data_IF_586419483354
#
_entry.id   IF_586419483354
#
_cell.length_a   1.000
_cell.length_b   1.000
_cell.length_c   1.000
_cell.angle_alpha   90.00
_cell.angle_beta   90.00
_cell.angle_gamma   90.00
#
_symmetry.space_group_name_H-M   'P 1'
#
loop_
_entity.id
_entity.type
_entity.pdbx_description
1 polymer ?
#
# COMPACT_ATOMS: atom_id res chain seq x y z
N UNK A 1 -24.01 -46.91 -41.92
CA UNK A 1 -23.08 -47.30 -40.42
C UNK A 1 -21.52 -46.97 -40.12
N UNK A 2 -21.50 -45.56 -39.98
CA UNK A 2 -20.06 -44.93 -40.13
C UNK A 2 -19.42 -44.97 -38.93
N UNK A 3 -18.35 -45.03 -38.42
CA UNK A 3 -17.18 -46.02 -37.60
C UNK A 3 -17.05 -44.32 -36.47
N UNK A 4 -16.61 -44.52 -35.78
CA UNK A 4 -16.46 -43.72 -34.25
C UNK A 4 -15.04 -42.97 -34.18
N UNK A 5 -14.34 -43.55 -35.23
CA UNK A 5 -12.76 -42.60 -35.32
C UNK A 5 -12.53 -41.55 -35.96
N UNK A 6 -13.43 -40.60 -36.86
CA UNK A 6 -13.58 -39.52 -37.58
C UNK A 6 -13.92 -38.27 -36.83
N UNK A 7 -13.51 -38.26 -35.42
CA UNK A 7 -14.26 -37.11 -34.85
C UNK A 7 -12.70 -36.23 -34.06
N UNK A 8 -11.67 -37.02 -33.87
CA UNK A 8 -10.59 -36.39 -33.53
C UNK A 8 -9.17 -35.90 -34.47
N UNK A 9 -9.97 -34.68 -35.23
CA UNK A 9 -8.63 -34.44 -35.64
C UNK A 9 -9.63 -32.72 -36.66
N UNK A 10 -10.41 -32.18 -35.67
CA UNK A 10 -10.86 -31.07 -36.78
C UNK A 10 -10.85 -29.68 -35.50
N UNK A 11 -10.18 -30.05 -34.13
CA UNK A 11 -10.00 -28.49 -33.39
C UNK A 11 -8.44 -28.21 -33.52
N UNK A 12 -8.32 -27.90 -35.21
CA UNK A 12 -6.63 -26.75 -34.65
C UNK A 12 -6.99 -26.28 -36.04
N UNK A 13 -7.37 -25.12 -36.01
CA UNK A 13 -7.69 -24.07 -37.09
C UNK A 13 -8.98 -23.54 -37.20
N UNK A 14 -8.90 -22.24 -36.07
CA UNK A 14 -9.05 -21.10 -36.58
C UNK A 14 -9.17 -19.89 -35.96
N UNK A 15 -7.79 -18.89 -36.01
CA UNK A 15 -7.70 -17.64 -35.92
C UNK A 15 -8.67 -16.84 -36.97
N UNK A 16 -9.53 -16.43 -35.95
CA UNK A 16 -10.77 -15.19 -37.09
C UNK A 16 -11.19 -14.93 -37.49
N UNK A 17 -11.86 -13.77 -37.09
CA UNK A 17 -13.28 -13.16 -37.71
C UNK A 17 -14.74 -13.82 -37.34
N UNK A 18 -15.58 -12.91 -36.63
CA UNK A 18 -16.83 -12.75 -36.52
C UNK A 18 -17.59 -11.84 -34.96
N UNK A 19 -17.17 -10.24 -35.09
CA UNK A 19 -17.86 -10.12 -35.72
C UNK A 19 -19.89 -9.98 -35.64
N UNK A 20 -20.60 -9.69 -34.55
CA UNK A 20 -22.17 -8.96 -35.31
C UNK A 20 -22.82 -10.30 -34.80
N UNK A 21 -24.51 -9.67 -34.51
CA UNK A 21 -25.59 -10.84 -34.16
C UNK A 21 -25.39 -10.87 -32.83
N UNK A 22 -26.64 -10.80 -32.37
CA UNK A 22 -28.22 -10.67 -32.25
C UNK A 22 -28.39 -9.74 -30.78
N UNK A 23 -28.96 -8.83 -31.43
CA UNK A 23 -30.61 -8.62 -30.34
C UNK A 23 -31.45 -8.99 -30.99
N UNK A 24 -32.38 -9.24 -29.37
CA UNK A 24 -33.96 -9.81 -30.01
C UNK A 24 -34.36 -10.58 -29.19
N UNK A 25 -35.17 -11.13 -28.16
CA UNK A 25 -36.21 -9.85 -27.33
C UNK A 25 -36.41 -10.54 -26.04
N UNK A 26 -37.59 -9.94 -25.29
CA UNK A 26 -38.21 -9.02 -25.69
C UNK A 26 -39.01 -9.04 -23.84
N UNK A 27 -39.13 -7.68 -23.48
CA UNK A 27 -40.29 -7.11 -22.50
C UNK A 27 -41.46 -8.37 -22.24
N UNK A 28 -41.37 -7.26 -20.40
CA UNK A 28 -42.59 -8.11 -19.78
C UNK A 28 -43.40 -8.81 -18.98
N UNK A 29 -42.72 -8.67 -17.64
CA UNK A 29 -43.74 -8.99 -16.19
C UNK A 29 -43.55 -7.97 -15.51
N UNK A 30 -44.09 -7.42 -15.08
CA UNK A 30 -44.05 -7.01 -13.63
C UNK A 30 -44.85 -7.40 -12.70
N UNK A 31 -44.22 -8.28 -11.52
CA UNK A 31 -44.83 -8.33 -10.14
C UNK A 31 -44.09 -8.23 -8.77
N UNK A 32 -44.38 -6.92 -8.67
CA UNK A 32 -44.08 -7.05 -7.01
C UNK A 32 -44.61 -7.46 -6.03
N UNK A 33 -43.61 -8.40 -4.90
CA UNK A 33 -44.40 -8.97 -4.53
C UNK A 33 -43.19 -8.96 -3.44
N UNK A 34 -43.79 -8.26 -1.59
CA UNK A 34 -42.90 -8.55 -0.75
C UNK A 34 -42.85 -10.05 -0.28
N UNK A 35 -41.70 -11.02 -0.05
CA UNK A 35 -41.77 -12.03 0.67
C UNK A 35 -40.80 -11.74 2.43
N UNK A 36 -41.45 -11.39 3.34
CA UNK A 36 -40.82 -11.67 4.27
C UNK A 36 -40.34 -12.73 4.63
N UNK A 37 -39.88 -13.45 4.86
CA UNK A 37 -39.65 -14.80 5.51
C UNK A 37 -38.71 -14.46 6.79
N UNK A 38 -39.43 -14.21 7.90
CA UNK A 38 -38.96 -14.53 9.45
C UNK A 38 -38.93 -15.91 9.23
N UNK A 39 -37.67 -16.52 9.68
CA UNK A 39 -37.17 -18.04 9.82
C UNK A 39 -36.43 -17.81 11.11
N UNK A 40 -36.82 -18.02 12.26
CA UNK A 40 -36.32 -18.26 13.43
C UNK A 40 -35.42 -19.66 13.75
N UNK A 41 -34.42 -19.67 13.32
CA UNK A 41 -33.67 -20.64 13.70
C UNK A 41 -33.77 -21.16 15.31
N UNK A 42 -34.19 -21.98 16.12
CA UNK A 42 -34.39 -22.09 17.28
C UNK A 42 -33.42 -23.58 17.44
N UNK A 43 -32.15 -23.35 17.38
CA UNK A 43 -31.41 -24.69 17.74
C UNK A 43 -31.43 -25.40 19.56
N UNK A 44 -31.70 -25.95 19.81
CA UNK A 44 -32.13 -26.53 21.35
C UNK A 44 -30.28 -26.89 21.70
N UNK A 45 -30.35 -26.63 22.69
CA UNK A 45 -29.00 -26.76 23.84
C UNK A 45 -29.05 -28.18 23.82
N UNK A 46 -27.27 -28.54 24.49
CA UNK A 46 -26.93 -29.71 25.30
C UNK A 46 -25.46 -29.56 24.64
N UNK A 47 -24.68 -29.99 25.01
CA UNK A 47 -23.91 -30.30 26.57
C UNK A 47 -22.25 -29.85 26.77
N UNK A 48 -22.15 -29.76 28.40
CA UNK A 48 -21.39 -30.08 28.92
C UNK A 48 -20.00 -28.80 28.43
N UNK A 49 -18.84 -28.18 29.70
CA UNK A 49 -18.43 -28.79 30.46
C UNK A 49 -17.15 -29.20 29.82
N UNK A 50 -16.30 -28.71 29.81
CA UNK A 50 -14.91 -28.87 31.72
C UNK A 50 -13.01 -28.53 30.22
N UNK A 51 -12.74 -27.86 30.98
CA UNK A 51 -11.06 -26.80 31.43
C UNK A 51 -10.68 -26.04 31.21
N UNK A 52 -10.56 -25.39 32.01
CA UNK A 52 -9.02 -24.31 32.08
C UNK A 52 -8.29 -24.77 32.57
N UNK A 53 -7.55 -24.51 31.51
CA UNK A 53 -6.01 -25.16 31.45
C UNK A 53 -5.32 -23.75 32.08
N UNK A 54 -4.17 -24.70 33.29
CA UNK A 54 -4.14 -23.79 34.49
C UNK A 54 -3.14 -22.66 34.07
N UNK A 55 -2.88 -22.11 35.10
CA UNK A 55 -2.14 -20.99 35.18
C UNK A 55 -0.38 -21.92 35.70
N UNK A 56 0.42 -21.64 34.30
CA UNK A 56 1.95 -22.15 34.77
C UNK A 56 2.45 -20.62 35.60
N UNK A 57 2.31 -20.51 36.66
CA UNK A 57 3.01 -20.07 37.92
C UNK A 57 4.63 -20.80 38.05
N UNK A 58 5.58 -19.94 37.08
CA UNK A 58 7.10 -19.98 36.93
C UNK A 58 7.15 -19.13 37.79
N UNK A 59 7.68 -19.22 39.63
CA UNK A 59 8.54 -18.65 40.20
C UNK A 59 10.13 -19.17 39.51
N UNK A 60 10.70 -17.99 40.78
CA UNK A 60 12.26 -18.08 40.31
C UNK A 60 12.68 -17.06 39.79
N UNK A 61 13.21 -16.03 39.60
CA UNK A 61 14.36 -16.02 41.04
C UNK A 61 14.85 -14.39 40.92
N UNK A 62 15.01 -13.95 42.28
CA UNK A 62 15.23 -12.46 42.70
C UNK A 62 16.53 -12.53 43.18
N UNK A 63 17.61 -12.29 42.44
CA UNK A 63 19.32 -11.67 43.02
C UNK A 63 19.83 -10.49 42.17
N UNK A 64 20.82 -9.76 42.85
CA UNK A 64 20.85 -8.61 43.84
C UNK A 64 20.85 -7.36 43.52
N UNK A 65 20.40 -6.58 44.63
CA UNK A 65 20.75 -5.11 44.80
C UNK A 65 22.71 -4.93 44.66
N UNK A 66 22.68 -3.79 42.88
CA UNK A 66 23.93 -2.98 43.47
C UNK A 66 23.49 -1.76 43.48
N UNK A 67 23.65 -0.99 44.40
CA UNK A 67 23.75 0.43 44.38
C UNK A 67 24.92 1.20 44.18
N UNK A 68 25.01 1.99 43.27
CA UNK A 68 26.48 2.64 43.36
C UNK A 68 25.75 4.00 42.82
N UNK A 69 25.82 4.50 43.90
CA UNK A 69 25.90 6.54 44.07
C UNK A 69 27.21 7.06 43.46
N UNK A 70 27.56 7.34 42.42
CA UNK A 70 28.32 8.56 42.48
C UNK A 70 28.27 9.91 41.96
N UNK A 71 28.18 10.62 43.35
CA UNK A 71 28.03 12.17 43.24
C UNK A 71 29.66 12.69 42.71
N UNK A 72 29.79 13.42 41.94
CA UNK A 72 30.89 14.13 41.94
C UNK A 72 30.48 15.72 41.37
N UNK A 73 30.89 16.75 42.36
CA UNK A 73 30.42 18.07 42.80
C UNK A 73 31.65 18.95 41.35
N UNK A 74 31.14 20.21 41.45
CA UNK A 74 31.66 21.07 39.74
C UNK A 74 33.10 21.58 40.27
N UNK A 75 33.84 21.63 39.67
CA UNK A 75 35.45 22.80 39.42
C UNK A 75 36.35 23.31 38.54
N UNK A 76 36.57 24.04 38.02
CA UNK A 76 36.30 25.44 37.82
C UNK A 76 36.28 25.87 37.05
N UNK A 77 35.85 27.11 36.22
CA UNK A 77 35.80 27.93 34.83
C UNK A 77 37.35 27.79 34.75
N UNK A 78 38.14 27.89 33.44
CA UNK A 78 39.16 28.31 32.98
C UNK A 78 38.50 29.27 31.88
N UNK A 79 39.16 30.45 31.65
CA UNK A 79 38.65 31.71 31.31
C UNK A 79 39.25 31.57 29.53
N UNK A 80 39.08 31.67 28.18
CA UNK A 80 40.06 31.55 27.32
C UNK A 80 39.92 33.06 26.89
N UNK A 81 40.68 33.59 25.86
CA UNK A 81 41.54 34.95 25.68
C UNK A 81 40.21 35.30 24.61
N UNK A 82 40.17 36.75 24.58
CA UNK A 82 39.32 37.17 23.82
C UNK A 82 39.51 37.42 22.16
N UNK A 83 38.49 36.82 21.75
CA UNK A 83 38.56 36.02 20.15
C UNK A 83 37.63 37.55 19.62
N UNK A 84 38.45 38.01 18.27
CA UNK A 84 38.42 38.79 17.40
C UNK A 84 37.18 38.88 17.07
N UNK A 85 36.50 40.37 17.09
CA UNK A 85 35.23 40.77 16.70
C UNK A 85 34.77 39.83 15.15
N UNK A 86 33.82 39.21 15.10
CA UNK A 86 32.98 38.68 13.68
C UNK A 86 32.53 40.09 12.78
N UNK A 87 33.39 40.28 11.90
CA UNK A 87 32.75 40.53 10.92
C UNK A 87 31.91 40.40 10.32
N UNK A 88 30.83 41.40 9.74
CA UNK A 88 29.05 40.85 9.20
C UNK A 88 29.42 39.82 8.17
N UNK A 89 29.27 38.54 8.56
CA UNK A 89 29.41 37.71 7.44
C UNK A 89 28.04 38.26 7.23
N UNK A 90 28.12 39.04 5.63
CA UNK A 90 26.82 38.72 4.95
C UNK A 90 26.02 37.13 4.47
N UNK A 91 24.95 36.83 5.31
CA UNK A 91 24.48 35.62 5.56
C UNK A 91 23.34 35.95 3.71
N UNK A 92 24.19 34.85 3.53
CA UNK A 92 24.06 34.78 1.78
C UNK A 92 21.95 34.18 1.70
N UNK A 93 21.56 34.72 1.48
CA UNK A 93 19.75 34.36 2.11
C UNK A 93 19.57 33.39 1.24
N UNK A 94 19.59 31.94 1.86
CA UNK A 94 19.29 30.80 1.01
C UNK A 94 17.90 30.73 -0.41
N UNK A 95 18.89 30.96 -1.26
CA UNK A 95 18.29 30.99 -2.84
C UNK A 95 17.38 29.96 -2.89
N UNK A 96 16.04 29.99 -2.34
CA UNK A 96 14.80 29.62 -2.42
C UNK A 96 14.71 28.58 -3.89
N UNK A 97 15.38 27.45 -4.17
CA UNK A 97 15.31 26.34 -5.22
C UNK A 97 13.79 26.79 -5.70
N UNK A 98 13.67 28.05 -7.03
CA UNK A 98 12.57 27.45 -7.85
C UNK A 98 11.63 26.94 -7.66
N UNK A 99 10.09 26.88 -6.95
CA UNK A 99 9.27 26.08 -7.33
C UNK A 99 9.07 25.30 -8.66
N UNK A 100 8.78 24.45 -8.44
CA UNK A 100 8.51 23.94 -10.47
C UNK A 100 6.90 24.30 -10.26
N UNK A 101 6.86 24.89 -11.27
CA UNK A 101 5.67 25.82 -12.18
C UNK A 101 4.63 25.22 -12.17
N UNK A 102 4.73 23.58 -12.52
CA UNK A 102 4.09 22.94 -13.21
C UNK A 102 4.04 21.22 -13.10
N UNK A 103 2.60 20.57 -13.25
CA UNK A 103 2.90 19.09 -12.82
C UNK A 103 4.61 18.44 -12.79
N UNK A 104 4.62 17.47 -11.67
CA UNK A 104 5.98 16.83 -11.86
C UNK A 104 5.06 15.24 -11.45
N UNK A 105 5.81 14.67 -11.95
CA UNK A 105 5.92 13.25 -11.48
C UNK A 105 6.43 13.02 -10.07
N UNK A 106 5.64 12.48 -9.38
CA UNK A 106 6.26 11.21 -7.72
C UNK A 106 7.33 10.06 -8.10
N UNK A 107 7.82 9.91 -9.02
CA UNK A 107 8.74 9.14 -9.46
C UNK A 107 10.15 9.28 -9.70
N UNK A 108 10.00 11.31 -10.41
CA UNK A 108 11.00 11.83 -10.21
C UNK A 108 11.83 12.67 -8.82
N UNK A 109 10.88 11.95 -7.93
CA UNK A 109 11.41 12.56 -6.35
C UNK A 109 11.89 11.80 -5.52
N UNK A 110 12.94 12.10 -5.14
CA UNK A 110 13.55 10.80 -4.07
C UNK A 110 12.77 10.50 -2.72
N UNK A 111 12.46 9.53 -2.51
CA UNK A 111 11.84 8.96 -1.05
C UNK A 111 12.71 9.66 0.33
N UNK A 112 11.69 10.30 1.36
CA UNK A 112 12.54 10.90 2.33
C UNK A 112 12.56 9.64 3.16
N UNK A 113 11.61 8.51 2.99
CA UNK A 113 11.81 7.10 3.98
C UNK A 113 11.35 6.07 2.74
N UNK A 114 11.73 4.38 3.33
CA UNK A 114 11.14 3.60 2.76
C UNK A 114 12.05 3.90 0.76
N UNK A 115 11.89 2.92 0.09
CA UNK A 115 12.10 3.14 -1.33
C UNK A 115 11.30 2.20 -2.14
N UNK A 116 11.21 3.31 -2.96
CA UNK A 116 10.20 2.80 -4.36
C UNK A 116 11.44 2.51 -5.87
N UNK A 117 10.81 1.26 -6.25
CA UNK A 117 11.00 1.08 -7.68
C UNK A 117 10.94 1.72 -8.92
N UNK A 118 11.28 2.57 -9.67
CA UNK A 118 10.44 3.14 -10.73
C UNK A 118 10.79 2.45 -12.07
N UNK A 119 11.73 1.36 -12.11
CA UNK A 119 11.73 0.07 -13.54
C UNK A 119 10.54 0.17 -14.36
N UNK A 120 10.44 0.14 -15.58
CA UNK A 120 9.23 -0.02 -16.44
C UNK A 120 8.30 -1.15 -15.84
N UNK A 121 7.02 -1.07 -16.37
CA UNK A 121 6.30 -2.09 -15.21
C UNK A 121 4.47 -1.96 -16.06
N UNK A 122 4.05 -3.20 -16.21
CA UNK A 122 2.93 -3.02 -17.26
C UNK A 122 1.59 -3.41 -15.80
N UNK A 123 0.44 -2.53 -15.98
CA UNK A 123 -0.60 -2.56 -15.13
C UNK A 123 -1.42 -2.65 -16.07
N UNK A 124 -2.33 -3.63 -16.53
CA UNK A 124 -3.46 -3.68 -17.23
C UNK A 124 -3.38 -3.77 -18.37
N UNK A 125 -2.26 -4.50 -18.76
CA UNK A 125 -1.60 -4.70 -19.98
C UNK A 125 -1.14 -3.89 -20.74
N UNK A 126 -0.82 -2.34 -20.10
CA UNK A 126 -0.27 -1.17 -20.67
C UNK A 126 0.77 -1.09 -19.72
N UNK A 127 2.51 -0.77 -20.37
CA UNK A 127 3.69 -0.57 -19.87
C UNK A 127 3.81 0.67 -19.41
N UNK A 128 4.00 1.32 -18.42
CA UNK A 128 4.15 2.30 -17.87
C UNK A 128 5.71 2.56 -18.02
N UNK A 129 6.35 3.95 -18.42
CA UNK A 129 7.77 4.55 -17.92
C UNK A 129 7.94 5.03 -16.47
N UNK A 130 6.77 5.93 -16.63
CA UNK A 130 6.42 6.70 -15.32
C UNK A 130 6.03 6.26 -14.03
N UNK A 131 6.23 5.68 -13.75
CA UNK A 131 5.36 5.30 -12.36
C UNK A 131 6.38 4.62 -10.88
N UNK A 132 5.95 4.66 -10.06
CA UNK A 132 6.18 4.17 -8.31
C UNK A 132 5.87 2.96 -8.58
N UNK A 133 6.11 1.69 -8.01
CA UNK A 133 6.64 0.22 -7.79
C UNK A 133 6.96 -0.09 -5.92
N UNK A 134 5.77 -0.23 -5.49
CA UNK A 134 6.68 -0.45 -4.06
C UNK A 134 6.29 -2.46 -4.11
N UNK A 135 7.22 -3.16 -3.92
CA UNK A 135 7.36 -4.36 -3.48
C UNK A 135 7.18 -4.54 -1.56
N UNK A 136 6.00 -4.98 -1.28
CA UNK A 136 5.96 -5.20 0.49
C UNK A 136 6.90 -6.20 1.20
N UNK A 137 8.15 -6.41 -0.27
CA UNK A 137 8.41 -7.71 -0.15
C UNK A 137 8.48 -9.12 0.78
N UNK A 138 9.13 -9.82 1.66
CA UNK A 138 8.49 -11.09 2.31
C UNK A 138 7.45 -10.34 3.38
N UNK A 139 7.28 -9.53 3.70
CA UNK A 139 6.94 -9.20 5.16
C UNK A 139 5.36 -8.76 5.07
N UNK A 140 4.83 -8.74 4.12
CA UNK A 140 3.52 -8.35 4.06
C UNK A 140 2.87 -6.67 3.96
N UNK A 141 3.86 -5.84 3.75
CA UNK A 141 3.94 -4.64 3.62
C UNK A 141 5.26 -3.76 3.44
N UNK A 142 4.82 -2.78 2.38
CA UNK A 142 5.95 -1.48 2.07
C UNK A 142 5.24 -0.35 1.97
N UNK A 143 5.90 0.88 2.82
CA UNK A 143 5.89 2.42 2.68
C UNK A 143 6.92 3.13 2.05
N UNK A 144 6.28 3.79 1.43
CA UNK A 144 7.70 4.90 1.18
C UNK A 144 6.73 6.02 1.45
N UNK A 145 7.80 7.49 1.32
CA UNK A 145 7.11 8.66 1.91
C UNK A 145 8.11 9.37 1.12
N UNK A 146 7.41 10.67 0.85
CA UNK A 146 7.63 12.22 0.08
C UNK A 146 7.37 13.14 0.80
N UNK A 147 8.61 14.00 0.38
CA UNK A 147 8.18 14.91 1.28
C UNK A 147 7.51 16.07 0.37
N UNK A 148 6.41 16.67 -0.34
CA UNK A 148 5.77 17.20 -0.42
C UNK A 148 6.06 18.66 -0.40
N UNK A 149 6.43 19.33 1.39
CA UNK A 149 6.94 20.84 1.14
C UNK A 149 5.43 21.43 1.46
N UNK A 150 4.42 20.92 0.99
CA UNK A 150 3.13 21.97 1.32
C UNK A 150 2.96 22.65 -0.47
N UNK A 151 4.11 22.05 -1.08
CA UNK A 151 3.77 23.10 -2.32
C UNK A 151 2.72 22.56 -3.14
N UNK A 152 2.04 21.70 -3.65
CA UNK A 152 0.97 20.62 -4.19
C UNK A 152 -0.26 20.72 -3.63
N UNK A 153 -1.17 20.70 -4.77
CA UNK A 153 -2.47 20.76 -4.19
C UNK A 153 -3.42 19.52 -4.48
N UNK A 154 -2.64 18.70 -5.20
CA UNK A 154 -3.47 17.61 -6.02
C UNK A 154 -2.21 16.67 -5.80
N UNK A 155 -3.06 15.29 -5.88
CA UNK A 155 -2.02 14.06 -6.41
C UNK A 155 -3.15 13.01 -7.60
N UNK A 156 -2.32 12.75 -8.20
CA UNK A 156 -3.17 11.66 -9.24
C UNK A 156 -2.25 10.62 -9.76
N UNK A 157 -3.01 9.45 -9.87
CA UNK A 157 -2.71 8.05 -10.37
C UNK A 157 -3.28 7.10 -11.08
N UNK A 158 -2.78 6.31 -11.58
CA UNK A 158 -3.62 5.31 -12.17
C UNK A 158 -2.80 3.85 -10.99
N UNK A 159 -3.66 2.97 -10.32
CA UNK A 159 -3.32 2.19 -9.14
C UNK A 159 -3.65 0.56 -9.79
N UNK A 160 -2.88 -0.38 -9.19
CA UNK A 160 -3.52 -1.40 -8.93
C UNK A 160 -1.96 -2.55 -9.10
N UNK A 161 -2.23 -3.83 -9.52
CA UNK A 161 -1.07 -4.47 -9.13
C UNK A 161 -0.39 -5.17 -10.60
N UNK A 162 0.79 -5.08 -10.08
CA UNK A 162 1.61 -5.33 -11.55
C UNK A 162 0.93 -6.70 -12.19
N UNK A 163 1.60 -6.93 -13.67
CA UNK A 163 0.89 -7.62 -14.56
C UNK A 163 1.21 -8.85 -14.69
N UNK A 164 2.83 -8.97 -14.40
CA UNK A 164 3.41 -10.23 -14.35
C UNK A 164 3.34 -11.30 -12.66
N UNK A 165 1.98 -11.14 -11.85
CA UNK A 165 1.81 -11.88 -10.84
C UNK A 165 1.20 -13.01 -11.55
N UNK A 166 2.05 -14.07 -10.59
CA UNK A 166 0.79 -15.24 -10.88
C UNK A 166 0.55 -16.06 -10.37
N UNK A 167 0.32 -15.46 -8.96
CA UNK A 167 -1.32 -15.87 -7.95
C UNK A 167 -2.55 -15.01 -8.41
N UNK A 168 -3.89 -15.52 -8.39
CA UNK A 168 -5.29 -14.58 -8.79
C UNK A 168 -6.42 -13.89 -7.79
N UNK A 169 -5.96 -14.88 -6.21
CA UNK A 169 -7.13 -15.12 -5.57
C UNK A 169 -6.62 -14.00 -4.20
N UNK A 170 -5.90 -13.25 -3.92
CA UNK A 170 -5.23 -12.31 -3.19
C UNK A 170 -6.11 -11.16 -3.02
N UNK A 171 -6.00 -10.34 -2.14
CA UNK A 171 -6.74 -9.32 -1.60
C UNK A 171 -5.61 -8.39 -1.26
N UNK A 172 -5.41 -7.09 -1.48
CA UNK A 172 -3.97 -6.35 -1.66
C UNK A 172 -4.73 -4.66 -1.04
N UNK A 173 -4.45 -4.15 -0.04
CA UNK A 173 -4.91 -2.95 0.35
C UNK A 173 -3.83 -2.09 -0.46
N UNK A 174 -4.30 -0.87 -1.48
CA UNK A 174 -3.22 -0.31 -2.11
C UNK A 174 -4.03 1.52 -1.07
N UNK A 175 -2.99 2.10 -0.76
CA UNK A 175 -3.28 3.61 -0.45
C UNK A 175 -2.27 4.72 -0.13
N UNK A 176 -2.96 5.47 -0.21
CA UNK A 176 -2.15 7.04 0.00
C UNK A 176 -2.74 7.78 1.03
N UNK A 177 -1.22 8.11 1.86
CA UNK A 177 -1.68 9.35 3.43
C UNK A 177 -1.09 10.14 3.42
N UNK A 178 -1.75 10.99 3.87
CA UNK A 178 -1.12 12.01 4.43
C UNK A 178 -0.09 12.37 5.88
N UNK A 179 1.10 11.92 6.28
CA UNK A 179 1.34 11.92 7.44
C UNK A 179 2.19 13.45 8.09
N UNK A 180 1.48 13.47 8.79
CA UNK A 180 2.13 14.82 10.09
C UNK A 180 2.61 13.99 11.31
N UNK A 181 3.82 14.34 11.72
CA UNK A 181 4.61 13.59 12.71
C UNK A 181 4.31 12.30 12.59
N UNK A 182 3.59 11.69 13.74
CA UNK A 182 3.27 10.05 13.69
C UNK A 182 1.47 9.80 13.70
N UNK A 183 1.13 11.17 12.98
CA UNK A 183 -0.37 10.74 12.94
C UNK A 183 -0.33 10.55 11.26
N UNK A 184 -0.87 9.51 10.52
CA UNK A 184 -1.35 8.70 9.00
C UNK A 184 -2.99 9.08 9.04
N UNK A 185 -2.83 9.98 8.04
CA UNK A 185 -4.68 10.21 7.76
C UNK A 185 -5.19 9.97 6.25
N UNK A 186 -5.24 8.69 6.15
CA UNK A 186 -5.83 8.03 4.32
C UNK A 186 -6.41 8.72 4.08
N UNK A 187 -5.92 9.50 2.69
CA UNK A 187 -6.59 10.27 1.53
C UNK A 187 -6.72 9.57 0.43
N UNK A 188 -6.51 8.31 0.39
CA UNK A 188 -7.04 6.84 -0.58
C UNK A 188 -7.03 5.65 0.25
N UNK A 189 -7.65 4.96 0.19
CA UNK A 189 -7.12 3.66 0.78
C UNK A 189 -8.30 2.34 -0.21
N UNK A 190 -7.75 1.46 -0.67
CA UNK A 190 -8.93 0.50 -1.05
C UNK A 190 -8.22 -1.15 -1.47
N UNK A 191 -9.42 -1.94 -1.45
CA UNK A 191 -9.05 -3.54 -1.48
C UNK A 191 -9.23 -3.80 -2.77
N UNK A 192 -7.98 -3.97 -3.23
CA UNK A 192 -7.68 -4.78 -4.74
C UNK A 192 -7.06 -6.12 -5.06
N UNK A 193 -7.62 -6.61 -6.14
CA UNK A 193 -7.25 -7.79 -6.09
C UNK A 193 -6.69 -7.79 -7.98
N UNK A 194 -5.97 -9.08 -8.18
CA UNK A 194 -5.60 -8.80 -9.45
C UNK A 194 -6.41 -8.44 -10.55
N UNK A 195 -5.67 -7.61 -11.39
CA UNK A 195 -7.13 -7.02 -12.50
C UNK A 195 -7.63 -5.74 -12.04
N UNK A 196 -7.40 -5.48 -11.16
CA UNK A 196 -8.18 -3.85 -10.56
C UNK A 196 -7.43 -3.12 -10.78
N UNK A 197 -7.95 -1.95 -11.38
CA UNK A 197 -7.28 -1.17 -11.78
C UNK A 197 -8.54 0.41 -11.43
N UNK A 198 -7.33 1.36 -10.18
CA UNK A 198 -8.30 2.09 -9.75
C UNK A 198 -7.93 4.00 -10.51
N UNK A 199 -8.40 4.29 -10.68
CA UNK A 199 -7.88 5.94 -10.26
C UNK A 199 -7.97 6.52 -9.10
N UNK A 200 -6.44 7.30 -8.95
CA UNK A 200 -6.86 8.01 -7.83
C UNK A 200 -6.53 9.48 -8.18
N UNK A 201 -7.23 10.45 -7.46
CA UNK A 201 -7.54 11.74 -7.37
C UNK A 201 -8.04 12.32 -5.93
N UNK A 202 -6.87 13.08 -5.63
CA UNK A 202 -7.31 12.95 -4.24
C UNK A 202 -6.11 14.60 -3.47
N UNK A 203 -6.82 15.46 -2.81
CA UNK A 203 -6.43 16.38 -2.10
C UNK A 203 -4.81 16.21 -1.49
N UNK A 204 -3.71 17.08 -1.82
CA UNK A 204 -2.98 17.13 -0.66
C UNK A 204 -2.26 18.33 -0.41
N UNK A 205 -3.26 19.62 -0.69
CA UNK A 205 -2.91 20.97 -0.30
C UNK A 205 -2.74 20.57 1.29
N UNK A 206 -1.40 21.27 1.05
CA UNK A 206 -1.10 21.23 2.52
C UNK A 206 -0.32 20.17 3.20
N UNK A 207 -0.66 19.31 2.46
CA UNK A 207 0.12 17.67 3.25
C UNK A 207 1.81 18.48 3.08
N UNK A 208 2.74 17.94 4.34
CA UNK A 208 3.90 18.05 4.00
C UNK A 208 4.54 16.54 3.73
N UNK A 209 4.10 15.37 4.06
CA UNK A 209 4.71 14.28 3.93
C UNK A 209 3.43 13.24 2.98
N UNK A 210 3.44 12.88 1.73
CA UNK A 210 2.25 12.15 1.30
C UNK A 210 3.32 10.17 0.88
N UNK A 211 2.53 9.52 1.66
CA UNK A 211 2.89 8.35 1.68
C UNK A 211 1.87 7.69 0.72
N UNK A 212 2.59 6.03 -0.07
CA UNK A 212 2.08 5.60 -0.44
C UNK A 212 2.49 4.34 0.39
N UNK A 213 1.65 3.40 0.37
CA UNK A 213 1.35 2.16 1.12
C UNK A 213 0.71 0.74 0.15
N UNK A 214 1.65 -0.08 0.19
CA UNK A 214 1.06 -1.71 -0.55
C UNK A 214 0.53 -2.41 1.25
N UNK A 215 0.18 -3.27 1.18
CA UNK A 215 -0.21 -4.36 2.08
C UNK A 215 -1.09 -5.65 1.82
N UNK A 216 -0.39 -6.68 1.85
CA UNK A 216 -1.24 -7.90 1.51
C UNK A 216 -2.29 -8.10 2.62
N UNK A 217 -3.56 -8.85 2.19
CA UNK A 217 -4.29 -9.12 3.31
C UNK A 217 -4.19 -10.83 3.14
N UNK A 218 -3.70 -11.32 4.53
CA UNK A 218 -3.15 -12.89 4.45
C UNK A 218 -4.71 -13.67 4.56
N UNK A 219 -5.08 -14.64 3.95
CA UNK A 219 -6.52 -14.89 4.18
C UNK A 219 -6.10 -16.49 5.05
N UNK A 220 -5.42 -16.79 5.80
CA UNK A 220 -5.42 -18.19 6.46
C UNK A 220 -4.03 -18.30 7.37
N UNK A 221 -3.33 -17.17 7.60
CA UNK A 221 -2.12 -16.89 8.87
C UNK A 221 -0.90 -17.88 8.63
N UNK A 222 -0.13 -17.44 8.62
CA UNK A 222 1.09 -17.50 8.93
C UNK A 222 2.48 -16.71 8.40
N UNK A 223 2.50 -15.53 9.55
CA UNK A 223 4.07 -14.39 9.01
C UNK A 223 5.27 -15.34 8.91
N UNK A 224 5.03 -15.94 8.10
CA UNK A 224 6.38 -16.11 7.47
C UNK A 224 6.63 -15.66 6.19
N UNK A 225 7.58 -14.06 6.56
CA UNK A 225 7.84 -13.63 5.32
C UNK A 225 8.21 -14.22 4.04
N UNK A 226 7.63 -14.41 3.13
CA UNK A 226 7.53 -15.49 2.16
C UNK A 226 8.55 -15.01 1.23
N UNK A 227 9.66 -15.96 0.93
CA UNK A 227 10.50 -15.97 0.24
C UNK A 227 10.86 -16.11 -1.70
N UNK A 228 9.36 -16.14 -1.86
CA UNK A 228 9.65 -16.54 -3.35
C UNK A 228 8.11 -16.01 -4.59
N UNK A 229 7.94 -14.67 -3.85
CA UNK A 229 6.96 -14.08 -5.00
C UNK A 229 7.51 -12.74 -4.39
N UNK A 230 7.36 -11.55 -5.51
CA UNK A 230 7.98 -10.49 -5.32
C UNK A 230 6.29 -9.80 -6.01
N UNK A 231 6.01 -8.93 -5.31
CA UNK A 231 4.47 -9.01 -5.13
C UNK A 231 3.62 -6.99 -5.25
N UNK A 232 4.17 -6.47 -6.72
CA UNK A 232 4.56 -5.18 -6.79
C UNK A 232 2.91 -4.47 -6.98
N UNK A 233 2.45 -3.66 -5.79
CA UNK A 233 1.82 -2.64 -6.13
C UNK A 233 2.04 -1.44 -7.06
N UNK A 234 1.65 -0.94 -7.80
CA UNK A 234 2.10 -0.15 -9.24
C UNK A 234 1.20 1.12 -8.88
N UNK A 235 1.87 2.45 -8.74
CA UNK A 235 1.20 3.68 -9.54
C UNK A 235 1.65 4.06 -10.26
N UNK A 236 0.78 4.00 -11.80
CA UNK A 236 0.81 4.57 -12.89
C UNK A 236 0.40 6.21 -12.77
N UNK A 237 1.73 7.14 -13.81
CA UNK A 237 1.90 8.58 -14.01
C UNK A 237 1.38 8.62 -12.60
N UNK A 238 2.33 8.89 -11.68
CA UNK A 238 2.07 9.54 -10.25
C UNK A 238 2.13 10.62 -10.39
N UNK A 239 1.20 12.15 -10.70
CA UNK A 239 1.31 13.32 -10.56
C UNK A 239 1.01 14.04 -9.39
N UNK A 240 1.40 14.92 -9.05
CA UNK A 240 1.69 15.92 -8.27
C UNK A 240 1.60 17.58 -8.93
N UNK A 241 0.68 17.91 -8.54
CA UNK A 241 -0.24 19.37 -9.11
C UNK A 241 0.08 20.66 -8.43
N UNK A 242 0.69 21.43 -8.35
CA UNK A 242 0.69 22.51 -7.25
C UNK A 242 -0.50 22.89 -7.12
#
# INVERSE_FOLDING_TARGET
MRSPREIIEAVKNDEGHARLWAVIGGVAAVIALPVAICMPFLVPGGVVNTAPSAFGTTAFSPAPVETVAVSEEPSPSEEPPESPTPQPSVEESPTESPIPSGPISLASLDPVRGHADTQPAALGGVTYLDLVRLDPFKCNKQRVDYNLGKRYSRFTAKVGLYDDYSSTDVNWIMAVYSVEGNTERPLFKKIMKFGDISRIDVSVKGVLRLRLSVEWIDPGRLITCSPYNSYDGVWAEPTLIP
#
